data_IF_697282927257
#
_entry.id   IF_697282927257
#
_cell.length_a   1.000
_cell.length_b   1.000
_cell.length_c   1.000
_cell.angle_alpha   90.00
_cell.angle_beta   90.00
_cell.angle_gamma   90.00
#
_symmetry.space_group_name_H-M   'P 1'
#
loop_
_entity.id
_entity.type
_entity.pdbx_description
1 polymer ?
#
# COMPACT_ATOMS: atom_id res chain seq x y z
N UNK A 1 -4.32 27.87 2.41
CA UNK A 1 -4.76 26.73 2.32
C UNK A 1 -3.37 26.09 2.02
N UNK A 2 -2.80 24.82 2.30
CA UNK A 2 -1.46 24.05 1.85
C UNK A 2 -2.01 23.31 1.05
N UNK A 3 -1.10 22.94 -0.01
CA UNK A 3 -1.42 21.65 -1.24
C UNK A 3 -0.88 21.12 -0.49
N UNK A 4 -1.80 19.85 -0.74
CA UNK A 4 -1.85 18.77 0.04
C UNK A 4 -1.91 17.27 -1.13
N UNK A 5 -1.53 16.17 -1.06
CA UNK A 5 -1.51 15.38 -0.90
C UNK A 5 -2.90 13.83 -0.42
N UNK A 6 -3.04 13.06 -0.90
CA UNK A 6 -3.66 12.24 -0.05
C UNK A 6 -3.28 10.68 -0.43
N UNK A 7 -2.55 9.97 0.44
CA UNK A 7 -1.42 9.00 0.48
C UNK A 7 -2.73 7.78 1.31
N UNK A 8 -2.34 6.41 0.89
CA UNK A 8 -3.05 5.51 1.18
C UNK A 8 -1.82 4.23 1.79
N UNK A 9 -2.16 3.39 2.55
CA UNK A 9 -1.24 2.76 3.30
C UNK A 9 -1.53 0.87 2.41
N UNK A 10 -0.48 0.50 2.69
CA UNK A 10 -0.35 -1.39 2.62
C UNK A 10 -0.47 -1.82 2.99
N UNK A 11 -0.40 -3.36 3.90
CA UNK A 11 0.02 -4.18 4.19
C UNK A 11 0.77 -3.98 5.67
N UNK A 12 0.43 -3.97 6.97
CA UNK A 12 1.16 -4.03 7.88
C UNK A 12 0.45 -3.00 8.45
N UNK A 13 -0.75 -1.97 7.96
CA UNK A 13 -1.17 -0.94 8.69
C UNK A 13 -2.85 -1.50 9.39
N UNK A 14 -3.38 -2.64 9.68
CA UNK A 14 -4.45 -3.45 9.80
C UNK A 14 -3.80 -3.52 11.24
N UNK A 15 -5.17 -3.50 11.63
CA UNK A 15 -5.07 -3.77 13.19
C UNK A 15 -6.40 -4.39 13.69
N UNK A 16 -6.98 -5.59 14.98
CA UNK A 16 -8.24 -5.93 15.30
C UNK A 16 -9.04 -4.68 15.95
N UNK A 17 -10.28 -4.01 15.83
CA UNK A 17 -10.58 -3.05 16.61
C UNK A 17 -10.36 -1.70 15.66
N UNK A 18 -9.80 -1.49 14.44
CA UNK A 18 -9.67 -0.49 13.59
C UNK A 18 -10.73 -0.29 13.32
N UNK A 19 -10.56 1.64 13.28
CA UNK A 19 -11.84 2.31 12.76
C UNK A 19 -13.24 2.10 14.08
N UNK A 20 -12.84 1.64 14.88
CA UNK A 20 -14.08 1.27 15.55
C UNK A 20 -14.70 2.72 16.14
N UNK A 21 -14.32 3.50 16.58
CA UNK A 21 -14.62 5.52 17.14
C UNK A 21 -15.29 5.98 16.48
N UNK A 22 -14.46 5.51 14.91
CA UNK A 22 -14.82 6.68 13.67
C UNK A 22 -16.41 5.90 13.08
N UNK A 23 -16.77 4.30 13.10
CA UNK A 23 -18.19 4.06 12.93
C UNK A 23 -19.25 3.83 14.03
N UNK A 24 -18.82 4.44 14.96
CA UNK A 24 -19.81 5.29 16.17
C UNK A 24 -20.11 6.45 15.68
N UNK A 25 -18.75 7.40 15.19
CA UNK A 25 -19.62 8.79 14.89
C UNK A 25 -20.27 8.72 13.72
N UNK A 26 -19.64 7.91 12.53
CA UNK A 26 -20.24 8.41 10.87
C UNK A 26 -20.65 6.98 10.54
N UNK A 27 -22.16 7.07 10.56
CA UNK A 27 -22.21 5.37 9.95
C UNK A 27 -21.99 5.12 8.83
N UNK A 28 -21.51 5.60 7.62
CA UNK A 28 -21.41 5.78 6.13
C UNK A 28 -19.77 4.52 6.57
N UNK A 29 -19.34 4.40 7.56
CA UNK A 29 -17.53 3.35 8.08
C UNK A 29 -18.49 2.30 7.76
N UNK A 30 -19.55 1.99 8.40
CA UNK A 30 -20.18 0.81 8.70
C UNK A 30 -21.02 0.33 7.99
N UNK A 31 -21.34 1.24 6.70
CA UNK A 31 -22.22 0.67 5.54
C UNK A 31 -21.06 0.74 4.30
N UNK A 32 -20.14 1.30 4.14
CA UNK A 32 -18.73 0.96 3.57
C UNK A 32 -18.26 -0.57 3.70
N UNK A 33 -18.19 -0.91 4.64
CA UNK A 33 -17.62 -2.47 5.08
C UNK A 33 -18.97 -3.07 5.37
N UNK A 34 -20.18 -2.87 4.75
CA UNK A 34 -21.38 -3.76 4.85
C UNK A 34 -21.19 -4.26 2.90
N UNK A 35 -20.94 -2.84 1.96
CA UNK A 35 -20.59 -3.36 0.32
C UNK A 35 -19.66 -4.28 0.42
N UNK A 36 -18.82 -3.86 1.07
CA UNK A 36 -17.39 -4.56 0.91
C UNK A 36 -17.96 -6.10 1.83
N UNK A 37 -18.44 -6.40 2.49
CA UNK A 37 -19.28 -7.94 2.88
C UNK A 37 -20.01 -8.56 2.02
N UNK A 38 -20.93 -7.95 1.28
CA UNK A 38 -22.30 -8.36 0.33
C UNK A 38 -20.88 -8.85 -0.73
N UNK A 39 -19.73 -7.60 -1.25
CA UNK A 39 -19.22 -8.35 -2.51
C UNK A 39 -18.30 -9.45 -1.87
N UNK A 40 -18.22 -9.84 -1.43
CA UNK A 40 -17.73 -10.58 -0.88
C UNK A 40 -17.88 -12.15 -0.33
N UNK A 41 -19.14 -12.03 0.26
CA UNK A 41 -19.75 -13.00 0.58
C UNK A 41 -19.86 -13.48 2.29
N UNK A 42 -18.75 -12.49 2.89
CA UNK A 42 -18.61 -13.01 4.88
C UNK A 42 -18.57 -11.53 5.18
N UNK A 43 -18.97 -11.54 6.29
CA UNK A 43 -18.95 -10.41 7.45
C UNK A 43 -17.51 -10.18 7.45
N UNK A 44 -16.81 -8.65 6.84
CA UNK A 44 -15.78 -8.65 6.78
C UNK A 44 -15.66 -7.27 7.86
N UNK A 45 -16.36 -6.68 8.31
CA UNK A 45 -16.97 -5.92 9.63
C UNK A 45 -16.53 -6.51 10.64
N UNK A 46 -16.98 -7.54 11.29
CA UNK A 46 -16.24 -9.00 11.79
C UNK A 46 -15.56 -8.70 12.11
N UNK A 47 -14.85 -9.56 11.36
CA UNK A 47 -13.72 -9.89 10.95
C UNK A 47 -12.68 -8.96 11.49
N UNK A 48 -12.51 -6.97 10.99
CA UNK A 48 -12.02 -6.43 11.55
C UNK A 48 -12.34 -6.37 12.67
N UNK A 49 -13.12 -6.16 13.15
CA UNK A 49 -13.66 -5.81 14.70
C UNK A 49 -13.31 -6.96 15.76
N UNK A 50 -13.70 -7.92 15.44
CA UNK A 50 -13.36 -9.04 16.17
C UNK A 50 -12.12 -10.26 16.04
N UNK A 51 -11.26 -10.14 14.38
CA UNK A 51 -10.59 -11.38 14.33
C UNK A 51 -10.83 -12.47 14.54
N UNK A 52 -10.08 -13.14 14.10
CA UNK A 52 -8.51 -13.17 14.99
C UNK A 52 -7.81 -12.51 14.26
N UNK A 53 -6.82 -12.10 15.28
CA UNK A 53 -5.54 -11.46 14.03
C UNK A 53 -4.69 -12.36 12.87
N UNK A 54 -4.61 -13.66 13.31
CA UNK A 54 -4.49 -14.12 12.54
C UNK A 54 -4.97 -14.71 11.06
N UNK A 55 -6.15 -13.98 11.22
CA UNK A 55 -6.98 -14.56 9.95
C UNK A 55 -7.14 -12.51 9.16
N UNK A 56 -7.22 -12.06 10.13
CA UNK A 56 -7.18 -10.37 9.28
C UNK A 56 -5.71 -10.31 8.43
N UNK A 57 -4.79 -10.78 9.08
CA UNK A 57 -3.41 -11.03 8.94
C UNK A 57 -3.09 -12.12 7.30
N UNK A 58 -4.33 -12.85 6.91
CA UNK A 58 -3.47 -13.49 5.75
C UNK A 58 -3.91 -12.30 4.94
N UNK A 59 -2.79 -12.22 3.94
CA UNK A 59 -3.16 -11.53 2.62
C UNK A 59 -4.43 -11.03 1.80
N UNK A 60 -5.55 -12.15 1.51
CA UNK A 60 -6.47 -12.49 0.82
C UNK A 60 -7.53 -11.67 1.41
N UNK A 61 -7.53 -11.51 3.10
CA UNK A 61 -8.08 -10.63 3.90
C UNK A 61 -7.75 -8.67 4.02
N UNK A 62 -6.01 -9.22 4.67
CA UNK A 62 -5.72 -7.87 4.77
C UNK A 62 -6.25 -7.07 3.55
N UNK A 63 -5.72 -7.57 2.55
CA UNK A 63 -6.18 -6.40 1.20
C UNK A 63 -7.44 -5.73 0.98
N UNK A 64 -8.67 -6.78 0.98
CA UNK A 64 -10.02 -5.95 1.16
C UNK A 64 -10.41 -5.51 2.52
N UNK A 65 -9.78 -5.92 3.37
CA UNK A 65 -9.91 -4.83 5.04
C UNK A 65 -9.27 -3.24 4.81
N UNK A 66 -7.78 -3.38 4.28
CA UNK A 66 -7.71 -2.16 3.89
C UNK A 66 -8.26 -1.71 3.21
N UNK A 67 -8.51 -2.27 1.81
CA UNK A 67 -9.23 -1.35 0.90
C UNK A 67 -10.70 -0.28 1.60
N UNK A 68 -11.40 -0.92 1.79
CA UNK A 68 -12.41 -0.84 2.54
C UNK A 68 -12.33 0.15 4.16
N UNK A 69 -11.39 0.14 4.65
CA UNK A 69 -10.86 0.77 5.54
C UNK A 69 -10.69 2.15 5.31
N UNK A 70 -9.95 2.21 3.85
CA UNK A 70 -9.02 3.56 3.90
C UNK A 70 -10.56 4.20 2.62
N UNK A 71 -11.30 3.53 1.87
CA UNK A 71 -12.39 4.09 1.27
C UNK A 71 -13.71 4.52 2.26
N UNK A 72 -13.63 3.77 3.98
CA UNK A 72 -14.65 4.21 4.22
C UNK A 72 -14.13 5.50 4.89
N UNK A 73 -12.86 5.79 5.49
CA UNK A 73 -12.13 7.22 6.11
C UNK A 73 -12.05 8.47 4.55
N UNK A 74 -11.81 7.73 3.74
CA UNK A 74 -12.55 8.75 2.55
C UNK A 74 -13.60 9.64 2.36
N UNK A 75 -14.94 8.47 2.45
CA UNK A 75 -16.14 9.06 2.41
C UNK A 75 -16.53 9.82 3.31
N UNK A 76 -15.98 9.68 4.88
CA UNK A 76 -15.84 10.37 6.11
C UNK A 76 -15.25 11.66 5.22
N UNK A 77 -14.11 11.62 5.36
CA UNK A 77 -14.02 13.19 4.66
C UNK A 77 -14.31 13.64 3.37
N UNK A 78 -14.83 13.32 2.57
CA UNK A 78 -15.68 13.27 1.72
C UNK A 78 -17.16 14.24 1.98
N UNK A 79 -17.55 14.01 3.42
CA UNK A 79 -18.87 14.49 3.74
C UNK A 79 -18.35 16.04 4.52
N UNK A 80 -17.56 15.21 5.69
CA UNK A 80 -16.76 16.47 6.45
C UNK A 80 -16.04 17.76 5.70
N UNK A 81 -15.40 17.49 4.96
CA UNK A 81 -15.04 18.29 4.21
C UNK A 81 -14.43 18.26 2.39
N UNK A 82 -16.03 18.73 2.00
CA UNK A 82 -16.52 18.66 0.45
C UNK A 82 -15.03 19.15 -0.57
N UNK A 83 -14.89 20.52 0.37
CA UNK A 83 -14.19 21.93 -0.08
C UNK A 83 -12.54 21.29 -0.67
N UNK A 84 -12.68 20.27 0.49
CA UNK A 84 -10.55 20.22 0.49
C UNK A 84 -10.45 19.02 -0.34
N UNK A 85 -9.74 18.97 -1.57
CA UNK A 85 -9.55 18.08 -2.71
C UNK A 85 -8.07 17.85 -2.75
N UNK A 86 -6.74 16.59 -2.86
CA UNK A 86 -5.59 16.74 -3.01
C UNK A 86 -5.65 17.08 -4.71
N UNK A 87 -4.31 17.52 -4.71
CA UNK A 87 -3.44 18.07 -5.97
C UNK A 87 -3.22 16.50 -6.80
N UNK A 88 -2.56 15.18 -5.66
CA UNK A 88 -2.42 14.03 -6.00
C UNK A 88 -2.66 13.24 -5.02
N UNK A 89 -2.95 12.00 -5.69
CA UNK A 89 -2.85 10.48 -4.69
C UNK A 89 -2.04 9.45 -4.88
N UNK A 90 -1.36 8.80 -3.75
CA UNK A 90 -0.53 7.21 -4.06
C UNK A 90 -1.04 6.54 -3.13
N UNK A 91 -0.74 5.05 -3.25
CA UNK A 91 -0.70 4.41 -2.09
C UNK A 91 0.45 3.52 -2.58
N UNK A 92 0.84 2.68 -1.17
CA UNK A 92 2.19 2.00 -0.93
C UNK A 92 0.89 0.43 -1.30
N UNK A 93 1.98 -0.10 -2.28
CA UNK A 93 1.13 -1.53 -3.07
C UNK A 93 -0.58 -1.55 -3.15
N UNK A 94 -0.80 -2.26 -1.95
CA UNK A 94 -2.88 -2.07 -1.81
C UNK A 94 -3.05 -1.36 -1.77
N UNK A 95 -2.47 0.06 -0.81
CA UNK A 95 -2.33 1.36 -1.04
C UNK A 95 -3.07 1.75 -2.52
N UNK A 96 -2.27 2.07 -3.65
CA UNK A 96 -2.76 2.13 -5.03
C UNK A 96 -3.96 1.90 -5.17
N UNK A 97 -4.45 0.34 -4.99
CA UNK A 97 -5.84 0.21 -4.96
C UNK A 97 -6.99 1.24 -4.85
N UNK A 98 -6.52 1.58 -3.44
CA UNK A 98 -7.57 2.56 -2.45
C UNK A 98 -7.19 3.49 -3.09
N UNK A 99 -6.11 4.16 -4.07
CA UNK A 99 -5.94 5.67 -4.06
C UNK A 99 -7.02 5.68 -5.51
N UNK A 100 -6.98 4.46 -6.31
CA UNK A 100 -7.31 4.80 -7.70
C UNK A 100 -9.21 4.22 -7.68
N UNK A 101 -9.73 3.84 -6.28
CA UNK A 101 -11.11 3.88 -5.86
C UNK A 101 -11.22 5.26 -5.64
N UNK A 102 -10.81 5.53 -4.95
CA UNK A 102 -10.84 7.35 -4.31
C UNK A 102 -10.89 8.36 -4.96
N UNK A 103 -9.93 7.83 -6.56
CA UNK A 103 -10.07 8.81 -7.33
C UNK A 103 -10.86 8.65 -8.64
N UNK A 104 -11.92 7.99 -8.42
CA UNK A 104 -13.48 7.09 -9.13
C UNK A 104 -12.88 6.21 -10.30
N UNK A 105 -11.00 6.04 -10.42
CA UNK A 105 -10.89 4.90 -11.63
C UNK A 105 -11.60 3.30 -11.54
N UNK A 106 -11.95 2.93 -10.30
CA UNK A 106 -12.38 1.36 -9.90
C UNK A 106 -13.53 1.91 -9.20
N UNK A 107 -14.48 0.96 -9.62
CA UNK A 107 -15.70 1.08 -8.46
C UNK A 107 -15.35 -0.01 -7.05
N UNK A 108 -15.98 0.55 -6.23
CA UNK A 108 -15.65 0.16 -4.60
C UNK A 108 -15.69 -1.67 -4.79
N UNK A 109 -16.72 -1.83 -5.18
CA UNK A 109 -17.38 -3.60 -5.08
C UNK A 109 -16.21 -4.90 -5.95
N UNK A 110 -16.28 -4.16 -7.29
CA UNK A 110 -15.08 -4.44 -8.05
C UNK A 110 -13.61 -4.81 -8.03
N UNK A 111 -13.65 -3.77 -7.30
CA UNK A 111 -11.89 -3.27 -6.24
C UNK A 111 -11.86 -4.43 -5.14
N UNK A 112 -12.84 -3.96 -4.74
CA UNK A 112 -12.70 -5.34 -2.86
C UNK A 112 -12.57 -6.50 -3.59
N UNK A 113 -13.28 -6.74 -4.58
CA UNK A 113 -13.37 -8.77 -5.60
C UNK A 113 -11.70 -8.55 -5.61
N UNK A 114 -11.61 -8.13 -5.85
CA UNK A 114 -10.00 -7.71 -7.00
C UNK A 114 -8.77 -7.90 -6.55
N UNK A 115 -8.77 -7.48 -5.11
CA UNK A 115 -8.08 -7.54 -4.24
C UNK A 115 -7.80 -7.91 -3.56
N UNK A 116 -9.01 -9.01 -3.20
CA UNK A 116 -9.39 -10.40 -2.38
C UNK A 116 -8.25 -11.55 -3.55
N UNK A 117 -8.95 -11.42 -4.70
CA UNK A 117 -8.13 -12.28 -5.78
C UNK A 117 -6.45 -11.64 -5.66
N UNK A 118 -6.09 -10.79 -6.14
CA UNK A 118 -4.77 -10.36 -5.69
C UNK A 118 -3.53 -11.11 -4.82
N UNK A 119 -4.87 -11.20 -3.39
CA UNK A 119 -3.74 -11.28 -2.35
C UNK A 119 -3.99 -13.23 -2.80
N UNK A 120 -5.09 -13.82 -2.63
CA UNK A 120 -4.86 -15.08 -3.43
C UNK A 120 -4.19 -15.53 -4.03
N UNK A 121 -3.91 -14.98 -5.29
CA UNK A 121 -2.70 -15.38 -6.66
C UNK A 121 -1.51 -15.46 -5.77
N UNK A 122 -1.48 -14.18 -4.99
CA UNK A 122 0.14 -13.48 -4.42
C UNK A 122 0.62 -15.03 -3.84
N UNK A 123 -0.81 -15.49 -2.90
CA UNK A 123 -0.29 -16.74 -1.93
C UNK A 123 0.30 -17.70 -2.72
N UNK A 124 -0.95 -18.09 -3.81
CA UNK A 124 -0.61 -19.51 -4.74
C UNK A 124 0.62 -19.53 -5.46
N UNK A 125 1.22 -18.25 -5.94
CA UNK A 125 2.49 -18.12 -6.53
C UNK A 125 3.97 -18.99 -5.68
N UNK A 126 4.03 -18.66 -4.22
CA UNK A 126 4.63 -19.22 -3.49
C UNK A 126 4.58 -19.86 -2.14
N UNK A 127 4.88 -21.41 -2.22
CA UNK A 127 4.77 -22.26 -1.15
C UNK A 127 5.06 -21.61 0.10
N UNK A 128 4.38 -21.76 0.82
CA UNK A 128 4.18 -21.01 2.25
C UNK A 128 5.37 -21.68 3.05
N UNK A 129 5.94 -20.55 3.27
CA UNK A 129 7.96 -20.82 3.94
C UNK A 129 8.80 -20.78 3.24
N UNK A 130 8.44 -20.75 2.13
CA UNK A 130 9.62 -20.49 0.99
C UNK A 130 10.12 -19.48 0.72
N UNK A 131 9.16 -18.26 0.48
CA UNK A 131 9.44 -16.89 0.18
C UNK A 131 9.92 -16.25 1.43
N UNK A 132 10.94 -15.08 2.01
CA UNK A 132 10.96 -14.28 2.56
C UNK A 132 10.84 -12.56 2.36
N UNK A 133 10.92 -11.61 3.39
CA UNK A 133 10.91 -10.64 3.36
C UNK A 133 11.49 -9.98 4.76
N UNK A 134 12.87 -9.08 4.33
CA UNK A 134 13.56 -8.40 5.21
C UNK A 134 13.49 -6.80 4.62
N UNK A 135 13.43 -6.38 6.04
CA UNK A 135 13.38 -4.86 6.13
C UNK A 135 15.11 -4.76 6.75
N UNK A 136 15.72 -3.54 5.75
CA UNK A 136 17.12 -3.31 5.69
C UNK A 136 17.00 -2.03 5.83
N UNK A 137 17.64 -1.45 7.19
CA UNK A 137 17.82 -0.71 7.65
C UNK A 137 19.07 0.13 7.73
N UNK A 138 19.65 1.29 7.13
CA UNK A 138 20.35 2.03 7.46
C UNK A 138 21.46 1.73 6.38
N UNK A 139 21.78 1.35 5.54
CA UNK A 139 22.17 0.97 3.97
C UNK A 139 21.69 1.85 2.97
N UNK A 140 22.27 2.30 2.18
CA UNK A 140 21.89 2.62 0.96
C UNK A 140 21.62 1.52 -0.30
N UNK A 141 20.65 2.69 -0.87
CA UNK A 141 19.95 1.53 -2.05
C UNK A 141 21.24 0.66 -3.17
N UNK A 142 22.41 1.48 -2.99
CA UNK A 142 22.90 0.60 -4.36
C UNK A 142 23.66 -0.55 -3.71
N UNK A 143 24.38 -0.60 -2.60
CA UNK A 143 24.72 -1.46 -1.56
C UNK A 143 23.77 -2.65 -1.49
N UNK A 144 22.36 -2.73 -1.23
CA UNK A 144 21.44 -3.22 -1.38
C UNK A 144 21.29 -3.80 -2.43
N UNK A 145 21.26 -3.38 -3.65
CA UNK A 145 20.90 -3.78 -4.51
C UNK A 145 22.03 -4.82 -5.28
N UNK A 146 22.99 -4.70 -4.91
CA UNK A 146 24.39 -5.20 -5.01
C UNK A 146 24.62 -6.69 -4.20
N UNK A 147 24.06 -6.05 -2.69
CA UNK A 147 24.09 -7.82 -2.02
C UNK A 147 22.37 -8.43 -2.25
N UNK A 148 21.79 -7.92 -2.60
CA UNK A 148 20.87 -8.97 -3.39
C UNK A 148 21.38 -9.66 -4.82
N UNK A 149 22.02 -8.75 -5.67
CA UNK A 149 22.60 -9.81 -6.38
C UNK A 149 23.56 -10.48 -6.53
N UNK A 150 24.38 -10.31 -5.66
CA UNK A 150 25.42 -11.44 -5.06
C UNK A 150 24.62 -12.43 -4.32
N UNK A 151 23.84 -12.39 -3.63
CA UNK A 151 23.17 -13.11 -3.35
C UNK A 151 22.10 -14.36 -4.26
N UNK A 152 21.65 -13.73 -5.14
CA UNK A 152 20.63 -14.60 -6.13
C UNK A 152 21.56 -16.33 -6.11
N UNK A 153 22.61 -16.31 -6.58
CA UNK A 153 23.23 -17.67 -6.84
C UNK A 153 22.10 -19.08 -7.69
N UNK A 154 21.13 -18.43 -8.72
CA UNK A 154 20.50 -19.23 -9.38
C UNK A 154 18.60 -19.15 -8.38
N UNK A 155 18.65 -18.20 -7.46
CA UNK A 155 17.31 -17.88 -7.06
C UNK A 155 17.00 -16.41 -6.71
N UNK A 156 15.93 -15.97 -6.79
CA UNK A 156 14.74 -14.90 -6.55
C UNK A 156 15.21 -14.04 -5.71
N UNK A 157 15.92 -12.74 -5.49
CA UNK A 157 15.70 -11.58 -4.78
C UNK A 157 16.58 -10.68 -5.17
N UNK A 158 15.80 -9.73 -4.36
CA UNK A 158 15.53 -8.48 -5.08
C UNK A 158 15.39 -7.41 -4.13
N UNK A 159 15.44 -5.75 -4.19
CA UNK A 159 15.09 -4.77 -3.45
C UNK A 159 13.78 -4.96 -3.83
N UNK A 160 12.46 -4.91 -3.04
CA UNK A 160 11.22 -4.62 -3.78
C UNK A 160 10.49 -3.14 -2.72
N UNK A 161 10.81 -2.29 -1.68
CA UNK A 161 10.03 -1.57 -1.61
C UNK A 161 11.23 -0.39 -1.02
N UNK A 162 11.27 0.46 -1.71
CA UNK A 162 12.03 1.61 -1.87
C UNK A 162 11.41 2.48 -0.48
N UNK A 163 11.28 2.56 0.52
CA UNK A 163 10.26 2.82 1.81
C UNK A 163 11.09 4.17 2.13
N UNK A 164 12.53 4.79 2.15
CA UNK A 164 12.88 6.18 2.51
C UNK A 164 14.69 5.75 1.91
N UNK A 165 15.20 6.69 2.24
CA UNK A 165 16.35 6.74 2.20
C UNK A 165 17.34 6.14 3.63
N UNK A 166 17.74 4.95 3.56
CA UNK A 166 18.42 4.21 4.75
C UNK A 166 17.04 3.34 5.23
N UNK A 167 16.03 2.91 4.40
CA UNK A 167 14.83 1.81 4.89
C UNK A 167 14.26 0.87 3.32
N UNK A 168 14.76 -0.19 3.07
CA UNK A 168 14.64 -1.20 2.03
C UNK A 168 14.27 -1.91 2.18
N UNK A 169 13.01 -2.70 1.75
CA UNK A 169 12.58 -4.20 1.89
C UNK A 169 13.28 -5.10 0.49
N UNK A 170 13.90 -6.03 0.65
CA UNK A 170 14.14 -7.30 0.00
C UNK A 170 13.04 -8.34 0.36
N UNK A 171 13.17 -9.06 -0.58
CA UNK A 171 11.99 -10.22 -0.82
C UNK A 171 12.49 -11.55 -2.07
N UNK A 172 11.95 -12.40 -1.95
CA UNK A 172 12.37 -13.66 -3.05
C UNK A 172 12.32 -14.89 -2.33
N UNK A 173 13.66 -15.70 -2.57
CA UNK A 173 13.25 -16.97 -2.13
C UNK A 173 13.91 -17.14 -0.86
N UNK A 174 13.78 -17.60 0.36
CA UNK A 174 13.84 -17.68 1.43
C UNK A 174 15.88 -17.36 1.75
N UNK A 175 16.27 -18.90 1.30
CA UNK A 175 17.44 -18.68 1.53
C UNK A 175 18.63 -17.72 0.72
N UNK A 176 18.09 -16.72 0.01
CA UNK A 176 18.36 -16.05 -0.94
C UNK A 176 18.38 -14.90 -0.19
N UNK A 177 17.31 -14.60 0.23
CA UNK A 177 17.06 -13.54 0.83
C UNK A 177 17.70 -13.46 2.43
N UNK A 178 17.85 -14.69 3.00
CA UNK A 178 18.82 -14.80 4.33
C UNK A 178 20.37 -14.43 3.77
N UNK A 179 20.57 -14.93 2.85
CA UNK A 179 22.15 -14.30 2.34
C UNK A 179 22.38 -13.22 1.60
N UNK A 180 21.35 -12.47 1.08
CA UNK A 180 21.27 -10.88 1.35
C UNK A 180 21.40 -10.64 2.05
N UNK A 181 20.49 -10.15 3.22
CA UNK A 181 20.39 -10.16 4.86
C UNK A 181 21.74 -10.36 5.26
N UNK A 182 22.93 -11.35 4.96
CA UNK A 182 22.99 -11.32 5.56
C UNK A 182 24.94 -10.08 5.47
N UNK A 183 24.98 -10.06 3.68
CA UNK A 183 25.62 -9.18 3.13
C UNK A 183 25.58 -7.98 3.46
N UNK A 184 24.23 -7.66 3.53
CA UNK A 184 24.02 -6.31 3.76
C UNK A 184 24.20 -5.97 4.95
N UNK A 185 24.51 -6.82 6.25
CA UNK A 185 24.93 -6.54 7.24
C UNK A 185 26.36 -6.61 7.32
N UNK A 186 27.16 -7.38 6.73
CA UNK A 186 28.41 -6.83 6.34
C UNK A 186 28.82 -5.60 5.61
N UNK A 187 27.90 -5.39 5.15
CA UNK A 187 28.11 -4.11 4.50
C UNK A 187 27.91 -2.85 4.82
N UNK A 188 27.59 -2.56 6.19
CA UNK A 188 27.45 -2.22 7.31
C UNK A 188 25.42 -1.58 7.44
N UNK A 189 24.70 -2.72 7.19
CA UNK A 189 23.39 -2.35 7.41
C UNK A 189 22.94 -2.09 8.95
N UNK A 190 22.54 -1.16 9.67
CA UNK A 190 22.63 -1.14 10.74
C UNK A 190 20.89 -2.42 11.72
N UNK A 191 20.54 -2.70 10.76
CA UNK A 191 19.48 -3.61 11.25
C UNK A 191 18.95 -4.56 9.82
N UNK A 192 19.21 -5.58 9.89
CA UNK A 192 18.16 -6.54 8.88
C UNK A 192 17.20 -7.12 9.51
N UNK A 193 16.06 -7.15 9.38
CA UNK A 193 14.95 -7.68 10.28
C UNK A 193 13.86 -8.50 9.22
N UNK A 194 13.66 -9.67 10.11
CA UNK A 194 12.23 -10.57 8.99
C UNK A 194 10.99 -9.66 9.43
N UNK A 195 10.35 -9.89 7.93
CA UNK A 195 9.24 -9.17 8.19
C UNK A 195 7.79 -10.36 8.49
N UNK A 196 7.13 -10.08 9.14
CA UNK A 196 6.66 -11.30 9.65
C UNK A 196 5.09 -11.27 8.26
N UNK A 197 5.12 -12.00 7.44
CA UNK A 197 4.39 -11.82 5.91
C UNK A 197 4.67 -13.24 5.17
N UNK A 198 3.61 -13.81 4.84
CA UNK A 198 3.69 -14.71 4.10
C UNK A 198 3.97 -15.27 2.22
N UNK A 199 3.97 -14.16 1.83
CA UNK A 199 4.42 -13.58 0.70
C UNK A 199 5.55 -12.74 0.00
N UNK A 200 6.62 -13.33 -0.82
CA UNK A 200 7.39 -12.69 -1.01
C UNK A 200 7.06 -11.30 -1.82
N UNK A 201 6.21 -10.21 -1.74
CA UNK A 201 5.46 -8.75 -2.67
C UNK A 201 6.84 -8.75 -3.24
N UNK A 202 6.29 -7.94 -4.93
CA UNK A 202 6.74 -6.86 -5.66
C UNK A 202 8.11 -7.24 -6.01
N UNK A 203 8.78 -8.98 -6.06
CA UNK A 203 9.91 -9.49 -6.85
C UNK A 203 9.31 -10.31 -7.91
N UNK A 204 10.34 -11.28 -8.70
CA UNK A 204 10.21 -12.03 -10.24
C UNK A 204 9.06 -13.13 -9.85
N UNK A 205 9.19 -13.71 -8.72
CA UNK A 205 7.77 -14.68 -8.02
C UNK A 205 6.76 -14.07 -8.14
N UNK A 206 6.75 -13.19 -8.00
CA UNK A 206 4.71 -12.81 -8.55
C UNK A 206 4.53 -12.97 -9.86
N UNK A 207 5.12 -13.14 -10.83
CA UNK A 207 4.43 -13.28 -12.39
C UNK A 207 3.49 -13.96 -12.64
N UNK A 208 3.57 -15.00 -12.07
CA UNK A 208 2.31 -16.08 -12.09
C UNK A 208 1.41 -15.48 -11.79
N UNK A 209 1.44 -14.50 -10.95
CA UNK A 209 -0.04 -14.33 -10.08
C UNK A 209 -0.70 -12.63 -10.90
N UNK A 210 0.93 -12.46 -11.55
CA UNK A 210 0.23 -11.01 -12.21
C UNK A 210 -0.12 -11.40 -13.59
N UNK A 211 0.31 -12.25 -14.37
CA UNK A 211 -0.56 -13.21 -15.29
C UNK A 211 -1.64 -13.68 -15.16
N UNK A 212 -2.39 -14.34 -14.05
CA UNK A 212 -3.57 -14.44 -13.93
C UNK A 212 -4.33 -13.41 -13.51
N UNK A 213 -4.44 -12.23 -13.00
CA UNK A 213 -4.66 -10.97 -12.26
C UNK A 213 -4.77 -10.32 -13.37
N UNK A 214 -4.14 -10.03 -14.39
CA UNK A 214 -4.17 -9.55 -15.87
C UNK A 214 -5.61 -10.08 -16.66
N UNK A 215 -5.85 -11.34 -16.79
CA UNK A 215 -7.00 -11.92 -16.60
C UNK A 215 -8.18 -11.51 -16.58
N UNK A 216 -8.16 -10.96 -15.39
CA UNK A 216 -9.39 -10.63 -14.62
C UNK A 216 -9.24 -8.79 -14.65
N UNK A 217 -8.32 -8.49 -14.88
CA UNK A 217 -8.31 -6.74 -15.22
C UNK A 217 -8.62 -6.51 -16.26
N UNK A 218 -8.56 -7.45 -17.39
CA UNK A 218 -9.47 -7.39 -18.56
C UNK A 218 -10.64 -6.98 -18.67
N UNK A 219 -11.34 -7.64 -17.67
CA UNK A 219 -13.24 -7.27 -17.45
C UNK A 219 -13.32 -6.42 -16.24
N UNK A 220 -12.90 -5.68 -16.19
CA UNK A 220 -13.02 -4.60 -15.06
C UNK A 220 -13.14 -3.41 -15.68
N UNK A 221 -13.92 -2.40 -15.50
CA UNK A 221 -14.30 -0.72 -15.97
C UNK A 221 -12.82 -0.12 -15.52
N UNK A 222 -11.96 0.23 -16.08
CA UNK A 222 -11.07 1.43 -15.60
C UNK A 222 -11.76 2.76 -15.92
N UNK A 223 -11.86 3.54 -14.88
CA UNK A 223 -12.54 5.16 -15.45
C UNK A 223 -11.17 6.24 -15.81
N UNK A 224 -11.07 7.49 -16.28
CA UNK A 224 -10.07 8.13 -16.18
C UNK A 224 -10.31 8.76 -14.60
N UNK A 225 -9.38 9.35 -13.98
CA UNK A 225 -9.04 9.86 -12.50
C UNK A 225 -9.49 11.17 -12.66
N UNK A 226 -10.76 11.24 -11.30
CA UNK A 226 -10.97 12.48 -11.00
C UNK A 226 -9.62 13.15 -10.15
N UNK A 227 -8.67 12.84 -9.69
CA UNK A 227 -7.89 13.26 -9.35
C UNK A 227 -6.36 12.34 -9.34
N UNK A 228 -5.78 12.64 -10.15
CA UNK A 228 -3.87 12.25 -10.28
C UNK A 228 -3.50 10.69 -9.43
N UNK A 229 -3.24 9.86 -9.71
CA UNK A 229 -2.99 8.69 -9.43
C UNK A 229 -1.74 8.81 -9.62
N UNK A 230 -0.64 8.77 -8.58
CA UNK A 230 1.23 8.08 -9.08
C UNK A 230 0.82 6.68 -9.04
N UNK A 231 1.15 6.20 -9.45
CA UNK A 231 1.61 4.34 -9.86
C UNK A 231 2.99 4.51 -9.14
N UNK A 232 3.24 2.45 -8.48
CA UNK A 232 4.01 2.63 -7.38
C UNK A 232 5.48 2.32 -8.66
N UNK A 233 4.96 1.88 -9.93
CA UNK A 233 6.07 1.26 -10.70
C UNK A 233 7.14 2.50 -11.15
N UNK A 234 6.04 3.44 -11.83
CA UNK A 234 6.78 4.41 -12.71
C UNK A 234 6.76 5.46 -12.12
N UNK A 235 6.18 5.75 -10.67
CA UNK A 235 6.06 7.15 -10.39
C UNK A 235 5.37 8.64 -11.66
N UNK A 236 4.56 7.64 -12.26
CA UNK A 236 3.86 8.52 -13.13
C UNK A 236 2.01 8.57 -12.66
N UNK A 237 1.07 9.34 -13.16
CA UNK A 237 0.06 10.20 -13.13
C UNK A 237 -0.74 9.11 -14.53
N UNK A 238 -0.98 8.07 -14.47
CA UNK A 238 -1.67 7.29 -16.16
C UNK A 238 -3.06 8.18 -16.04
N UNK A 239 -3.70 8.12 -17.61
CA UNK A 239 -4.82 9.12 -17.42
C UNK A 239 -6.06 7.66 -18.33
N UNK A 240 -5.25 6.76 -19.23
CA UNK A 240 -5.58 5.99 -20.35
C UNK A 240 -5.40 4.69 -19.29
N UNK A 241 -7.24 3.72 -19.03
CA UNK A 241 -7.12 2.61 -18.74
C UNK A 241 -6.19 1.61 -19.13
N UNK A 242 -5.99 1.76 -20.28
CA UNK A 242 -4.96 0.64 -20.86
C UNK A 242 -3.45 0.46 -20.12
N UNK A 243 -3.43 1.46 -19.81
CA UNK A 243 -1.90 2.24 -18.87
C UNK A 243 -1.71 2.13 -17.68
N UNK A 244 -2.90 1.78 -17.00
CA UNK A 244 -3.90 1.99 -15.77
C UNK A 244 -3.52 0.61 -15.29
N UNK A 245 -4.11 -0.43 -15.97
CA UNK A 245 -3.82 -1.65 -15.89
C UNK A 245 -2.83 -2.58 -15.98
N UNK A 246 -1.71 -1.85 -16.90
CA UNK A 246 -0.63 -2.24 -16.85
C UNK A 246 0.42 -2.04 -15.94
N UNK A 247 0.35 -0.83 -15.79
CA UNK A 247 0.96 -0.37 -14.32
C UNK A 247 0.52 -1.63 -13.50
N UNK A 248 -0.82 -1.68 -12.99
CA UNK A 248 -1.04 -2.93 -11.51
C UNK A 248 -0.91 -3.93 -11.98
N UNK A 249 -0.69 -4.66 -13.52
CA UNK A 249 -0.19 -6.04 -13.76
C UNK A 249 1.41 -5.91 -13.09
N UNK A 250 2.07 -4.63 -13.53
CA UNK A 250 3.74 -4.96 -13.21
C UNK A 250 4.11 -4.54 -11.93
N UNK A 251 3.15 -3.50 -10.95
CA UNK A 251 3.46 -3.67 -9.81
C UNK A 251 3.16 -4.69 -8.72
N UNK A 252 2.83 -6.19 -8.97
CA UNK A 252 2.72 -7.24 -8.63
C UNK A 252 4.36 -7.85 -8.48
N UNK A 253 5.32 -8.01 -9.63
CA UNK A 253 6.62 -8.10 -9.68
C UNK A 253 8.00 -6.91 -9.95
N UNK A 254 6.75 -5.92 -9.50
CA UNK A 254 8.13 -4.85 -10.00
C UNK A 254 8.43 -4.17 -8.37
N UNK A 255 9.11 -3.00 -8.02
CA UNK A 255 9.88 -2.43 -6.78
C UNK A 255 8.45 -1.30 -6.44
N UNK A 256 8.26 -1.18 -5.74
CA UNK A 256 7.30 0.43 -5.24
C UNK A 256 8.44 1.02 -4.45
N UNK A 257 8.29 2.23 -5.54
CA UNK A 257 9.43 2.97 -5.77
C UNK A 257 8.40 4.57 -4.12
N UNK A 258 8.59 4.23 -3.60
CA UNK A 258 7.94 5.06 -2.13
C UNK A 258 8.55 6.34 -1.65
N UNK A 259 9.56 6.45 -1.94
CA UNK A 259 10.92 7.72 -1.84
C UNK A 259 10.73 8.14 -2.89
N UNK A 260 11.09 7.82 -4.19
CA UNK A 260 10.55 8.61 -5.43
C UNK A 260 9.14 9.24 -5.82
N UNK A 261 8.11 8.41 -4.89
CA UNK A 261 7.00 8.64 -5.37
C UNK A 261 6.30 10.11 -4.31
N UNK A 262 7.32 10.39 -3.38
CA UNK A 262 6.43 11.07 -2.08
C UNK A 262 7.96 12.71 -2.52
N UNK A 263 9.09 12.39 -3.03
CA UNK A 263 9.95 13.02 -3.70
C UNK A 263 8.96 14.01 -4.71
N UNK A 264 8.34 13.47 -5.54
CA UNK A 264 7.85 13.86 -6.68
C UNK A 264 6.24 14.71 -6.25
N UNK A 265 5.99 14.16 -5.49
CA UNK A 265 4.94 15.50 -4.80
C UNK A 265 5.09 16.67 -4.74
N UNK A 266 6.67 16.09 -3.50
CA UNK A 266 6.87 17.74 -3.12
C UNK A 266 7.78 18.56 -4.23
N UNK A 267 8.33 17.84 -4.84
CA UNK A 267 8.26 18.55 -6.18
C UNK A 267 7.66 19.11 -7.31
N UNK A 268 6.53 18.77 -7.09
CA UNK A 268 4.77 19.54 -7.43
C UNK A 268 4.30 20.20 -6.86
N UNK A 269 5.27 20.70 -5.62
CA UNK A 269 4.77 21.73 -4.40
C UNK A 269 3.67 21.46 -3.92
N UNK A 270 3.94 20.21 -3.34
CA UNK A 270 2.72 19.26 -2.23
C UNK A 270 3.64 19.87 -1.25
N UNK A 271 2.70 20.19 -0.15
CA UNK A 271 3.59 21.08 1.48
C UNK A 271 3.06 19.74 2.52
N UNK A 272 1.68 19.17 2.48
CA UNK A 272 1.23 18.63 3.37
C UNK A 272 0.98 17.07 2.33
N UNK A 273 1.08 15.98 3.37
CA UNK A 273 0.54 14.76 3.34
C UNK A 273 -0.79 14.26 4.35
N UNK A 274 -2.08 13.95 3.74
CA UNK A 274 -2.94 13.18 4.52
C UNK A 274 -2.65 11.75 4.23
N UNK A 275 -2.43 10.99 5.20
CA UNK A 275 -2.66 9.35 5.16
C UNK A 275 -3.91 8.83 5.34
N UNK A 276 -4.51 8.63 4.63
CA UNK A 276 -5.74 8.62 4.47
C UNK A 276 -6.12 6.70 4.46
N UNK A 277 -6.06 6.36 5.85
CA UNK A 277 -6.29 4.63 6.25
C UNK A 277 -5.48 4.41 7.50
N UNK A 278 -6.02 3.20 8.19
CA UNK A 278 -5.47 2.61 9.27
C UNK A 278 -3.97 2.69 9.94
N UNK A 279 -3.77 3.00 10.75
CA UNK A 279 -2.24 3.47 11.11
C UNK A 279 -1.62 4.68 10.78
N UNK A 280 -0.04 4.95 11.04
CA UNK A 280 0.28 5.88 10.64
C UNK A 280 1.79 5.81 9.83
N UNK A 281 2.00 4.59 9.23
CA UNK A 281 3.13 4.17 8.53
C UNK A 281 3.58 5.15 7.63
N UNK A 282 3.07 5.50 6.97
CA UNK A 282 3.49 6.59 5.78
C UNK A 282 3.77 7.84 6.06
N UNK A 283 3.08 8.43 7.16
CA UNK A 283 3.39 9.28 7.89
C UNK A 283 4.72 9.20 8.50
N UNK A 284 4.77 8.69 9.20
CA UNK A 284 6.40 8.30 9.87
C UNK A 284 7.30 7.91 8.71
N UNK A 285 6.95 7.76 7.55
CA UNK A 285 8.37 7.97 6.43
C UNK A 285 8.82 9.00 6.03
N UNK A 286 7.69 10.08 5.95
CA UNK A 286 7.40 11.37 5.27
C UNK A 286 8.57 12.12 5.40
N UNK A 287 8.60 12.49 7.04
CA UNK A 287 10.07 13.56 7.07
C UNK A 287 11.65 12.60 6.95
N UNK A 288 11.52 11.28 6.50
CA UNK A 288 13.09 11.04 6.00
C UNK A 288 13.05 10.86 4.38
N UNK A 289 12.39 11.24 4.14
CA UNK A 289 12.27 11.60 2.87
C UNK A 289 12.24 12.73 2.48
N UNK A 290 11.30 13.76 2.85
CA UNK A 290 11.87 15.19 2.64
C UNK A 290 11.34 16.03 4.01
N UNK A 291 12.13 16.54 4.14
CA UNK A 291 12.64 17.27 5.62
C UNK A 291 11.49 17.96 6.11
N UNK A 292 10.84 19.02 5.04
CA UNK A 292 10.13 19.91 5.47
C UNK A 292 8.58 19.51 5.18
N UNK A 293 8.42 18.35 4.61
CA UNK A 293 7.22 17.59 4.48
C UNK A 293 6.47 17.57 5.29
N UNK A 294 5.09 18.18 5.55
CA UNK A 294 4.43 18.29 6.89
C UNK A 294 3.12 16.81 6.51
N UNK A 295 3.19 16.16 7.84
CA UNK A 295 2.42 14.70 7.29
C UNK A 295 1.13 14.91 8.49
N UNK A 296 -0.01 13.87 7.93
CA UNK A 296 -1.14 13.63 9.23
C UNK A 296 -1.51 12.34 9.63
N UNK A 297 -1.84 11.72 9.85
CA UNK A 297 -2.65 10.32 9.52
C UNK A 297 -4.12 10.63 10.26
N UNK A 298 -4.94 10.18 9.31
CA UNK A 298 -6.29 10.74 9.75
C UNK A 298 -7.67 8.96 9.51
N UNK A 299 -7.65 8.52 10.61
CA UNK A 299 -8.52 7.16 11.16
C UNK A 299 -9.02 6.88 12.36
N UNK A 300 -9.39 8.52 12.98
CA UNK A 300 -9.86 8.50 14.29
C UNK A 300 -10.22 9.51 13.77
N UNK A 301 -11.71 10.00 15.41
CA UNK A 301 -12.47 11.28 15.12
C UNK A 301 -11.44 12.39 15.62
N UNK A 302 -10.55 11.81 16.41
CA UNK A 302 -9.59 13.00 17.14
C UNK A 302 -8.54 13.62 15.65
N UNK A 303 -7.89 12.91 15.30
CA UNK A 303 -7.24 13.50 13.93
C UNK A 303 -8.34 13.90 12.65
N UNK A 304 -9.24 13.77 12.40
CA UNK A 304 -10.15 14.24 11.92
C UNK A 304 -10.50 15.71 12.59
N UNK A 305 -10.46 16.40 13.46
CA UNK A 305 -10.82 17.25 13.90
C UNK A 305 -9.65 18.50 13.87
N UNK A 306 -8.40 17.48 13.85
CA UNK A 306 -7.29 18.34 13.71
C UNK A 306 -6.78 18.74 12.20
N UNK A 307 -7.41 18.20 10.91
CA UNK A 307 -7.54 18.52 9.83
C UNK A 307 -7.13 20.11 9.29
N UNK A 308 -8.38 20.87 9.62
CA UNK A 308 -7.92 22.09 8.86
C UNK A 308 -7.45 22.83 9.42
N UNK A 309 -7.20 22.78 10.72
CA UNK A 309 -5.91 23.58 11.35
C UNK A 309 -4.62 23.02 10.75
N UNK A 310 -4.36 22.01 10.85
CA UNK A 310 -3.27 21.38 10.07
C UNK A 310 -2.68 21.58 8.72
N UNK A 311 -4.23 22.16 7.69
CA UNK A 311 -4.18 22.12 6.38
C UNK A 311 -3.76 23.68 6.50
N UNK A 312 -4.11 24.77 7.07
CA UNK A 312 -4.41 25.71 7.39
C UNK A 312 -3.03 26.82 7.16
#
# INVERSE_FOLDING_TARGET
MKKFAMVFPGQGSQTVGMLADLATEYPIVTETFKQASDALGYDLWHLVQQGPAEELNKTWQTQPALLAASVAIYRVWQEKFPQLKPEVMAGHSLGEYSALVCAGVLDFQDAIKLVELRGKLMQQAVPEGTGAMYAIIGLDNEAIIHACKQAEEGEVVSAVNFNSPGQVVIAGAKAAVERAAALCKEAGAKRALPLAVSVPSHCELMKPAAEQLAVTLENIQINTPTTSVLNNVDVKAETEGAEIRTALIRQLYSPVRWTETVEKMAQNGVLALVEVGPGKVLNGLTKRIVGDLQAISVNDVASFNAVEEFLA
#
